data_IF_876030471717
#
_entry.id   IF_876030471717
#
_cell.length_a   1.000
_cell.length_b   1.000
_cell.length_c   1.000
_cell.angle_alpha   90.00
_cell.angle_beta   90.00
_cell.angle_gamma   90.00
#
_symmetry.space_group_name_H-M   'P 1'
#
loop_
_entity.id
_entity.type
_entity.pdbx_description
1 polymer ?
#
# COMPACT_ATOMS: atom_id res chain seq x y z
N UNK A 1 -12.60 8.07 16.33
CA UNK A 1 -11.42 8.04 15.38
C UNK A 1 -11.68 6.25 15.09
N UNK A 2 -11.87 5.87 16.66
CA UNK A 2 -11.66 4.21 16.58
C UNK A 2 -13.02 3.73 15.63
N UNK A 3 -13.73 4.27 15.68
CA UNK A 3 -15.23 4.31 14.69
C UNK A 3 -14.82 4.25 12.88
N UNK A 4 -13.86 4.83 12.69
CA UNK A 4 -13.49 5.63 11.51
C UNK A 4 -12.73 4.70 10.59
N UNK A 5 -11.25 3.90 12.28
CA UNK A 5 -10.68 3.10 11.90
C UNK A 5 -10.97 1.52 11.31
N UNK A 6 -12.16 1.33 11.86
CA UNK A 6 -12.86 0.29 11.95
C UNK A 6 -13.36 0.51 10.67
N UNK A 7 -14.19 1.59 10.29
CA UNK A 7 -15.05 1.61 8.65
C UNK A 7 -13.83 1.35 7.47
N UNK A 8 -12.98 2.01 7.02
CA UNK A 8 -11.76 2.28 6.60
C UNK A 8 -10.82 0.64 6.66
N UNK A 9 -10.73 0.25 7.74
CA UNK A 9 -10.46 -1.14 8.07
C UNK A 9 -11.46 -2.70 6.77
N UNK A 10 -12.64 -2.20 7.41
CA UNK A 10 -13.45 -3.22 6.49
C UNK A 10 -13.74 -2.94 5.15
N UNK A 11 -13.48 -1.58 4.76
CA UNK A 11 -13.55 -0.97 3.23
C UNK A 11 -12.53 -1.79 2.63
N UNK A 12 -10.88 -1.80 2.99
CA UNK A 12 -9.82 -2.02 2.35
C UNK A 12 -9.97 -3.60 2.82
N UNK A 13 -10.82 -4.35 3.50
CA UNK A 13 -10.18 -5.24 3.89
C UNK A 13 -11.53 -6.60 2.51
N UNK A 14 -12.69 -5.35 2.69
CA UNK A 14 -13.33 -5.88 1.46
C UNK A 14 -12.98 -6.15 0.32
N UNK A 15 -12.34 -4.85 -0.18
CA UNK A 15 -11.82 -4.75 -1.83
C UNK A 15 -10.40 -5.75 -1.39
N UNK A 16 -9.70 -6.13 -0.62
CA UNK A 16 -8.80 -7.27 -0.93
C UNK A 16 -9.09 -8.55 -0.95
N UNK A 17 -10.60 -8.75 0.07
CA UNK A 17 -11.05 -10.60 -0.29
C UNK A 17 -11.20 -10.43 -1.61
N UNK A 18 -11.45 -9.34 -2.27
CA UNK A 18 -12.74 -9.24 -3.86
C UNK A 18 -11.36 -9.45 -4.76
N UNK A 19 -10.16 -8.84 -4.55
CA UNK A 19 -9.12 -9.08 -5.26
C UNK A 19 -8.77 -10.48 -5.42
N UNK A 20 -8.38 -10.94 -4.17
CA UNK A 20 -8.24 -12.48 -3.92
C UNK A 20 -8.91 -13.33 -4.68
N UNK A 21 -10.32 -12.65 -4.64
CA UNK A 21 -11.14 -13.88 -5.02
C UNK A 21 -11.31 -14.07 -6.55
N UNK A 22 -11.11 -13.04 -7.20
CA UNK A 22 -11.08 -12.58 -8.79
C UNK A 22 -9.65 -13.51 -9.20
N UNK A 23 -8.67 -13.13 -8.38
CA UNK A 23 -7.07 -13.56 -8.92
C UNK A 23 -6.85 -15.03 -8.49
N UNK A 24 -7.28 -15.49 -7.71
CA UNK A 24 -7.19 -16.78 -7.20
C UNK A 24 -8.07 -17.52 -7.11
N UNK A 25 -9.24 -17.60 -7.45
CA UNK A 25 -10.82 -18.06 -7.26
C UNK A 25 -11.15 -18.78 -5.74
N UNK A 26 -10.25 -17.98 -5.02
CA UNK A 26 -10.23 -18.71 -3.35
C UNK A 26 -11.54 -18.42 -2.48
N UNK A 27 -12.60 -19.63 -2.43
CA UNK A 27 -13.38 -19.43 -2.07
C UNK A 27 -13.55 -18.89 -0.51
N UNK A 28 -12.61 -19.07 0.59
CA UNK A 28 -12.27 -18.16 1.53
C UNK A 28 -12.55 -16.58 1.45
N UNK A 29 -12.21 -15.97 0.83
CA UNK A 29 -11.86 -14.96 0.05
C UNK A 29 -13.41 -14.34 -0.15
N UNK A 30 -13.54 -15.01 -1.09
CA UNK A 30 -15.16 -14.67 -1.39
C UNK A 30 -15.99 -14.83 -0.39
N UNK A 31 -16.03 -15.96 0.50
CA UNK A 31 -17.11 -15.64 1.43
C UNK A 31 -16.65 -14.60 2.77
N UNK A 32 -15.11 -14.28 2.99
CA UNK A 32 -15.38 -12.95 3.95
C UNK A 32 -15.59 -11.51 3.14
N UNK A 33 -15.73 -11.80 2.00
CA UNK A 33 -16.18 -10.76 1.08
C UNK A 33 -17.36 -10.19 1.17
N UNK A 34 -18.22 -11.32 1.18
CA UNK A 34 -19.96 -11.52 1.42
C UNK A 34 -20.39 -11.08 2.75
N UNK A 35 -19.25 -11.29 3.68
CA UNK A 35 -19.44 -11.39 5.00
C UNK A 35 -19.28 -9.45 5.28
N UNK A 36 -18.34 -9.09 4.64
CA UNK A 36 -17.90 -7.61 4.60
C UNK A 36 -18.64 -6.56 3.67
N UNK A 37 -19.48 -7.04 2.59
CA UNK A 37 -20.59 -6.04 1.95
C UNK A 37 -21.63 -5.84 2.52
N UNK A 38 -22.25 -5.93 3.35
CA UNK A 38 -23.47 -5.34 4.12
C UNK A 38 -23.11 -4.27 5.11
N UNK A 39 -22.13 -3.82 5.25
CA UNK A 39 -21.54 -3.02 5.89
C UNK A 39 -21.30 -1.77 5.32
N UNK A 40 -21.11 -1.46 3.55
CA UNK A 40 -20.22 -0.84 2.42
C UNK A 40 -21.37 0.26 2.40
N UNK A 41 -22.84 -0.21 2.03
CA UNK A 41 -23.67 1.30 2.19
C UNK A 41 -23.41 2.32 3.43
N UNK A 42 -23.58 1.41 4.68
CA UNK A 42 -23.00 2.52 5.50
C UNK A 42 -21.80 3.57 5.58
N UNK A 43 -20.81 3.02 5.47
CA UNK A 43 -19.20 3.52 5.61
C UNK A 43 -19.43 4.49 4.28
N UNK A 44 -19.85 4.17 2.74
CA UNK A 44 -20.14 5.25 1.91
C UNK A 44 -20.93 6.55 2.98
N UNK A 45 -21.84 5.92 3.18
CA UNK A 45 -23.04 7.27 3.86
C UNK A 45 -22.28 7.65 4.25
N UNK A 46 -21.39 7.33 5.84
CA UNK A 46 -20.92 8.23 6.53
C UNK A 46 -19.26 9.05 5.88
N UNK A 47 -18.50 7.99 4.81
CA UNK A 47 -16.98 8.27 4.37
C UNK A 47 -17.30 8.78 2.59
N UNK A 48 -18.04 9.27 2.71
CA UNK A 48 -18.22 9.38 0.98
C UNK A 48 -16.94 9.86 0.04
N UNK A 49 -16.46 10.54 0.80
CA UNK A 49 -14.51 11.14 -0.12
C UNK A 49 -13.76 9.70 0.15
N UNK A 50 -13.55 9.40 1.27
CA UNK A 50 -12.73 7.95 1.22
C UNK A 50 -13.31 6.62 0.62
N UNK A 51 -14.25 6.48 0.31
CA UNK A 51 -15.24 5.38 -0.42
C UNK A 51 -14.94 5.56 -1.72
N UNK A 52 -15.59 7.02 -2.00
CA UNK A 52 -15.30 7.13 -4.04
C UNK A 52 -13.64 7.23 -4.09
N UNK A 53 -12.97 7.58 -3.06
CA UNK A 53 -11.02 7.46 -3.23
C UNK A 53 -10.73 6.45 -3.73
N UNK A 54 -11.18 5.04 -2.90
CA UNK A 54 -10.79 3.80 -2.69
C UNK A 54 -11.41 2.77 -3.80
N UNK A 55 -12.62 3.29 -4.09
CA UNK A 55 -12.99 2.28 -5.23
C UNK A 55 -12.55 2.93 -6.97
N UNK A 56 -12.53 4.59 -6.74
CA UNK A 56 -11.87 5.33 -8.50
C UNK A 56 -10.25 4.65 -8.24
N UNK A 57 -9.79 4.60 -6.86
CA UNK A 57 -7.93 4.30 -6.84
C UNK A 57 -8.08 3.12 -7.21
N UNK A 58 -8.50 1.84 -6.78
CA UNK A 58 -8.40 0.48 -6.96
C UNK A 58 -8.74 0.01 -8.82
N UNK A 59 -9.52 1.38 -9.05
CA UNK A 59 -10.50 1.00 -10.87
C UNK A 59 -9.11 1.72 -11.47
N UNK A 60 -8.42 2.82 -10.98
CA UNK A 60 -7.38 3.19 -11.78
C UNK A 60 -6.16 2.55 -11.83
N UNK A 61 -6.00 1.72 -10.75
CA UNK A 61 -5.05 0.68 -10.80
C UNK A 61 -5.11 -0.64 -10.94
N UNK A 62 -6.00 -0.96 -11.56
CA UNK A 62 -6.57 -2.19 -12.25
C UNK A 62 -6.18 -1.81 -13.72
N UNK A 63 -6.48 -0.96 -13.99
CA UNK A 63 -6.38 -0.61 -15.15
C UNK A 63 -4.81 -0.38 -15.86
N UNK A 64 -4.32 0.46 -15.18
CA UNK A 64 -2.48 0.17 -15.31
C UNK A 64 -2.52 -0.91 -15.13
N UNK A 65 -2.45 -1.72 -14.33
CA UNK A 65 -1.77 -2.93 -14.02
C UNK A 65 -2.15 -3.77 -15.73
N UNK A 66 -3.80 -4.16 -16.29
CA UNK A 66 -4.25 -4.65 -16.95
C UNK A 66 -3.64 -4.30 -18.46
N UNK A 67 -3.28 -2.77 -18.33
CA UNK A 67 -2.73 -2.62 -19.34
C UNK A 67 -0.76 -2.52 -19.60
N UNK A 68 -0.85 -3.18 -18.49
CA UNK A 68 0.93 -3.42 -17.98
C UNK A 68 1.47 -2.46 -18.49
N UNK A 69 1.41 -1.60 -17.58
CA UNK A 69 1.92 -0.46 -17.40
C UNK A 69 3.31 -0.52 -16.14
N UNK A 70 4.74 -0.54 -16.98
CA UNK A 70 5.46 -0.64 -16.23
C UNK A 70 5.93 1.26 -15.44
N UNK A 71 4.85 1.98 -15.63
CA UNK A 71 5.14 3.65 -15.02
C UNK A 71 4.81 3.07 -13.44
N UNK A 72 5.88 3.04 -12.92
CA UNK A 72 6.38 2.88 -11.37
C UNK A 72 5.51 4.22 -10.24
N UNK A 73 6.15 5.62 -11.09
CA UNK A 73 5.67 6.47 -10.57
C UNK A 73 4.16 6.65 -10.45
N UNK A 74 3.23 6.04 -11.67
CA UNK A 74 2.08 6.35 -11.55
C UNK A 74 1.61 5.21 -11.05
N UNK A 75 1.88 4.02 -10.87
CA UNK A 75 1.09 3.19 -10.22
C UNK A 75 1.43 3.51 -8.80
N UNK A 76 2.16 3.59 -8.04
CA UNK A 76 2.91 3.74 -6.75
C UNK A 76 1.80 5.27 -6.54
N UNK A 77 2.27 6.32 -6.99
CA UNK A 77 1.13 7.55 -7.00
C UNK A 77 -0.36 7.53 -7.13
N UNK A 78 -0.82 6.54 -8.01
CA UNK A 78 -2.26 6.07 -7.89
C UNK A 78 -2.85 5.38 -6.48
N UNK A 79 -2.05 4.46 -5.46
CA UNK A 79 -2.39 3.67 -4.52
C UNK A 79 -2.11 4.82 -3.62
N UNK A 80 -1.23 5.33 -3.70
CA UNK A 80 -0.92 6.01 -2.61
C UNK A 80 -1.95 7.47 -2.91
N UNK A 81 -2.48 8.26 -4.02
CA UNK A 81 -3.32 8.68 -3.12
C UNK A 81 -4.64 8.36 -2.72
N UNK A 82 -5.05 7.23 -3.05
CA UNK A 82 -5.87 6.34 -2.44
C UNK A 82 -5.66 6.20 -0.83
N UNK A 83 -4.45 5.92 -0.31
CA UNK A 83 -4.44 6.04 0.97
C UNK A 83 -4.01 7.14 2.25
N UNK A 84 -3.85 8.42 0.96
CA UNK A 84 -3.58 9.48 1.08
C UNK A 84 -4.86 10.46 1.55
N UNK A 85 -6.31 9.58 0.84
CA UNK A 85 -7.54 9.82 1.12
C UNK A 85 -7.77 8.99 2.76
N UNK A 86 -7.53 8.31 3.05
CA UNK A 86 -7.92 7.73 4.22
C UNK A 86 -7.08 8.36 5.21
N UNK A 87 -6.23 8.58 5.06
CA UNK A 87 -5.25 9.04 6.02
C UNK A 87 -5.31 10.32 6.63
N UNK A 88 -5.93 10.80 5.53
CA UNK A 88 -6.99 12.28 5.62
C UNK A 88 -8.52 12.27 6.12
N UNK A 89 -8.71 11.54 7.50
CA UNK A 89 -9.72 11.37 8.10
C UNK A 89 -11.00 12.75 7.71
N UNK A 90 -10.49 14.12 8.51
CA UNK A 90 -11.32 15.22 8.15
C UNK A 90 -10.58 15.82 7.51
N UNK A 91 -11.31 17.11 6.96
CA UNK A 91 -11.07 18.53 5.94
C UNK A 91 -10.80 19.58 6.80
N UNK A 92 -9.57 19.55 7.47
CA UNK A 92 -8.78 20.38 8.26
C UNK A 92 -7.36 21.00 7.92
N UNK A 93 -6.67 21.74 8.70
CA UNK A 93 -5.58 22.11 8.32
C UNK A 93 -4.06 20.98 8.20
N UNK A 94 -4.61 20.01 8.54
CA UNK A 94 -3.23 18.59 8.71
C UNK A 94 -3.93 17.56 7.13
N UNK A 95 -4.70 18.01 6.63
CA UNK A 95 -5.62 17.09 5.53
C UNK A 95 -4.38 16.96 4.33
N UNK A 96 -3.79 18.41 4.29
CA UNK A 96 -2.83 18.19 2.96
C UNK A 96 -1.63 17.54 3.57
N UNK A 97 -0.90 17.55 4.79
CA UNK A 97 0.19 16.45 5.33
C UNK A 97 0.03 15.18 5.51
N UNK A 98 -1.27 14.91 5.79
CA UNK A 98 -2.01 13.56 6.15
C UNK A 98 -1.80 12.76 4.97
N UNK A 99 -2.85 13.74 3.82
CA UNK A 99 -2.66 13.38 2.75
C UNK A 99 -1.12 12.94 2.20
N UNK A 100 -0.22 13.75 1.90
CA UNK A 100 1.11 13.21 1.92
C UNK A 100 2.03 12.02 2.29
N UNK A 101 1.37 11.94 4.11
CA UNK A 101 2.63 11.33 4.56
C UNK A 101 1.45 9.86 4.17
N UNK A 102 -0.08 9.43 3.60
CA UNK A 102 -0.39 8.45 3.17
C UNK A 102 -0.25 7.61 1.77
N UNK A 103 0.49 9.26 0.98
CA UNK A 103 0.66 8.88 -0.11
C UNK A 103 2.34 8.47 -0.31
N UNK A 104 3.42 8.68 0.50
CA UNK A 104 4.59 8.33 0.55
C UNK A 104 4.13 6.83 1.46
N UNK A 105 3.41 6.62 2.29
CA UNK A 105 3.73 5.30 2.56
C UNK A 105 2.66 4.03 1.87
N UNK A 106 1.60 4.84 0.98
CA UNK A 106 1.13 3.78 -0.26
C UNK A 106 1.69 3.27 -1.39
N UNK A 107 2.92 4.59 -1.72
CA UNK A 107 3.11 3.94 -2.83
C UNK A 107 4.46 3.07 -2.32
N UNK A 108 5.60 3.04 -0.96
CA UNK A 108 5.76 1.99 -0.08
C UNK A 108 5.02 0.68 0.01
N UNK A 109 3.85 0.55 0.62
CA UNK A 109 3.41 -0.90 0.60
C UNK A 109 3.13 -1.49 -0.70
N UNK A 110 2.48 -0.40 -2.02
CA UNK A 110 2.57 -1.27 -3.53
C UNK A 110 3.56 -1.87 -4.03
N UNK A 111 5.10 -1.17 -3.62
CA UNK A 111 5.96 -1.56 -3.66
C UNK A 111 6.70 -2.89 -3.23
N UNK A 112 6.35 -2.74 -2.10
CA UNK A 112 6.91 -4.10 -1.38
C UNK A 112 6.06 -5.08 -1.20
N UNK A 113 4.57 -5.12 -1.87
CA UNK A 113 3.97 -6.22 -2.19
C UNK A 113 4.47 -6.76 -3.40
N UNK A 114 4.88 -5.98 -4.32
CA UNK A 114 5.38 -6.24 -5.48
C UNK A 114 6.46 -6.82 -5.77
N UNK A 115 7.44 -6.26 -4.42
CA UNK A 115 8.59 -6.93 -4.47
C UNK A 115 8.54 -8.20 -3.78
N UNK A 116 7.68 -8.56 -2.59
CA UNK A 116 7.28 -9.82 -2.21
C UNK A 116 6.77 -10.91 -3.07
N UNK A 117 5.71 -10.66 -3.77
CA UNK A 117 5.20 -11.07 -4.61
C UNK A 117 5.78 -11.58 -6.23
N UNK A 118 6.83 -11.12 -6.38
CA UNK A 118 7.26 -11.44 -7.44
C UNK A 118 7.66 -12.58 -8.46
N UNK A 119 8.21 -13.40 -7.32
CA UNK A 119 7.88 -14.73 -8.16
C UNK A 119 7.35 -15.58 -8.03
N UNK A 120 5.92 -15.33 -7.21
CA UNK A 120 4.55 -15.92 -7.32
C UNK A 120 3.91 -15.33 -8.54
N UNK A 121 4.00 -14.05 -8.93
CA UNK A 121 3.56 -14.01 -10.03
C UNK A 121 3.69 -14.17 -11.25
N UNK A 122 5.82 -13.92 -10.77
CA UNK A 122 6.07 -14.50 -12.66
C UNK A 122 5.53 -16.18 -12.90
N UNK A 123 5.29 -17.05 -11.74
CA UNK A 123 5.13 -18.20 -12.16
C UNK A 123 3.58 -18.25 -12.58
N UNK A 124 3.01 -17.27 -12.07
CA UNK A 124 1.33 -17.43 -13.00
C UNK A 124 1.22 -16.64 -13.89
N UNK A 125 2.11 -15.82 -14.51
CA UNK A 125 1.86 -15.41 -15.24
C UNK A 125 1.44 -13.99 -15.20
N UNK A 126 1.07 -13.60 -13.72
CA UNK A 126 0.57 -12.25 -13.81
C UNK A 126 1.48 -10.71 -13.72
N UNK A 127 0.49 -9.53 -14.12
CA UNK A 127 1.26 -8.68 -13.91
C UNK A 127 2.33 -8.52 -12.19
N UNK A 128 3.31 -7.77 -12.16
CA UNK A 128 4.18 -7.31 -11.52
C UNK A 128 4.92 -6.30 -11.74
N UNK A 129 4.44 -4.95 -11.48
CA UNK A 129 5.39 -3.88 -11.20
C UNK A 129 6.79 -3.98 -11.37
N UNK A 130 6.99 -4.66 -10.51
CA UNK A 130 8.87 -4.73 -10.54
C UNK A 130 9.48 -5.56 -11.32
N UNK A 131 8.61 -6.70 -12.47
CA UNK A 131 8.94 -7.68 -13.20
C UNK A 131 10.04 -6.83 -14.34
N UNK A 132 9.85 -6.33 -14.94
CA UNK A 132 10.76 -5.14 -15.74
C UNK A 132 12.11 -5.07 -15.45
N UNK A 133 12.16 -4.34 -14.36
CA UNK A 133 13.28 -4.16 -13.36
C UNK A 133 14.28 -5.39 -13.46
N UNK A 134 13.59 -6.32 -12.67
CA UNK A 134 14.07 -7.70 -12.23
C UNK A 134 14.63 -8.79 -13.87
N UNK A 135 13.83 -8.62 -14.54
CA UNK A 135 14.37 -9.25 -15.90
C UNK A 135 15.45 -8.55 -17.03
N UNK A 136 15.87 -7.45 -16.32
CA UNK A 136 17.05 -6.26 -17.22
C UNK A 136 18.35 -5.96 -16.17
N UNK A 137 17.82 -5.88 -14.75
CA UNK A 137 19.29 -5.45 -13.96
C UNK A 137 19.43 -7.30 -13.27
N UNK A 138 21.17 -7.08 -13.35
CA UNK A 138 21.36 -7.92 -12.40
C UNK A 138 20.85 -8.02 -11.30
N UNK A 139 21.05 -9.28 -11.01
CA UNK A 139 20.10 -9.20 -9.25
C UNK A 139 20.98 -8.26 -7.87
N UNK A 140 22.22 -8.16 -8.05
CA UNK A 140 22.69 -6.96 -6.66
C UNK A 140 21.95 -6.05 -7.71
N UNK A 141 22.32 -5.11 -8.52
CA UNK A 141 21.70 -3.97 -9.38
C UNK A 141 19.95 -4.08 -8.68
N UNK A 142 19.00 -5.05 -8.95
CA UNK A 142 17.69 -5.09 -9.01
C UNK A 142 17.42 -4.52 -7.46
N UNK A 143 17.91 -5.39 -6.69
CA UNK A 143 18.48 -5.82 -5.09
C UNK A 143 18.27 -3.59 -4.52
N UNK A 144 19.51 -3.44 -5.25
CA UNK A 144 19.39 -1.47 -4.64
C UNK A 144 18.78 -0.61 -5.42
N UNK A 145 18.11 -1.14 -6.78
CA UNK A 145 16.83 -0.18 -7.41
C UNK A 145 15.82 -0.02 -6.42
N UNK A 146 15.85 -1.69 -5.86
CA UNK A 146 14.22 -1.31 -5.16
C UNK A 146 14.14 -1.10 -3.98
N UNK A 147 15.25 -1.14 -2.89
CA UNK A 147 15.61 -0.86 -1.70
C UNK A 147 15.98 1.37 -2.08
N UNK A 148 16.39 1.57 -2.78
CA UNK A 148 15.98 3.12 -3.18
C UNK A 148 14.89 3.42 -3.47
N UNK A 149 14.46 2.81 -4.07
CA UNK A 149 12.63 2.86 -4.83
C UNK A 149 11.73 3.08 -3.27
N UNK A 150 11.60 1.70 -2.54
CA UNK A 150 11.42 1.88 -0.94
C UNK A 150 11.62 3.12 -0.42
N UNK A 151 13.27 3.05 -0.45
CA UNK A 151 13.69 4.74 0.61
C UNK A 151 13.18 5.80 0.38
N UNK A 152 12.73 5.72 -1.41
CA UNK A 152 12.10 7.42 -1.61
C UNK A 152 10.99 7.11 -1.41
N UNK A 153 9.80 6.47 -1.04
CA UNK A 153 8.72 6.73 -0.50
C UNK A 153 8.55 6.90 0.78
N UNK A 154 9.40 6.45 1.26
CA UNK A 154 9.59 6.32 2.97
C UNK A 154 10.06 7.65 3.35
N UNK A 155 10.92 8.10 2.52
CA UNK A 155 11.58 9.54 2.57
C UNK A 155 10.40 10.81 2.13
N UNK A 156 9.69 10.68 1.48
CA UNK A 156 8.20 11.21 1.06
C UNK A 156 7.12 11.51 2.28
N UNK A 157 7.08 9.97 2.62
CA UNK A 157 6.55 9.43 3.66
C UNK A 157 7.24 10.79 5.17
N UNK A 158 7.62 10.55 5.81
CA UNK A 158 9.20 11.04 6.59
C UNK A 158 8.61 12.38 6.99
N UNK A 159 9.00 13.15 5.72
CA UNK A 159 9.39 14.73 5.34
C UNK A 159 7.45 15.03 5.81
N UNK A 160 6.61 14.45 5.30
CA UNK A 160 5.32 14.92 5.98
C UNK A 160 5.26 14.72 7.26
N UNK A 161 4.88 13.95 8.08
CA UNK A 161 4.73 13.07 9.05
C UNK A 161 5.92 14.06 9.90
N UNK A 162 7.00 14.08 9.37
CA UNK A 162 7.55 15.18 10.28
C UNK A 162 7.02 16.77 10.71
N UNK A 163 5.91 17.39 9.66
CA UNK A 163 5.25 18.22 9.75
C UNK A 163 4.04 17.95 10.51
N UNK A 164 3.94 17.21 11.25
CA UNK A 164 2.67 16.86 12.21
C UNK A 164 3.09 17.75 13.97
N UNK A 165 2.27 17.78 14.67
CA UNK A 165 2.47 18.33 15.77
C UNK A 165 2.20 16.96 16.79
N UNK A 166 3.36 16.11 16.58
CA UNK A 166 3.65 14.70 17.35
C UNK A 166 4.62 14.69 18.38
N UNK A 167 4.18 14.67 19.14
CA UNK A 167 5.03 14.53 20.84
C UNK A 167 5.92 13.15 20.70
N UNK A 168 7.04 13.79 20.87
CA UNK A 168 8.39 12.28 20.27
C UNK A 168 8.53 11.75 21.93
N UNK A 169 7.82 12.39 23.29
CA UNK A 169 8.04 11.98 24.40
C UNK A 169 6.82 11.04 24.68
N UNK A 170 5.68 11.01 24.42
CA UNK A 170 4.71 10.24 24.57
C UNK A 170 4.90 8.52 24.19
N UNK A 171 3.88 8.18 25.21
CA UNK A 171 4.02 6.51 24.05
C UNK A 171 3.43 6.25 22.51
N UNK A 172 2.68 7.14 22.35
CA UNK A 172 1.67 7.41 21.03
C UNK A 172 2.86 7.60 19.38
N UNK A 173 3.47 8.83 20.35
CA UNK A 173 4.37 9.62 19.42
C UNK A 173 5.63 8.50 18.99
N UNK A 174 6.46 7.83 20.21
CA UNK A 174 7.06 6.88 19.79
C UNK A 174 7.07 5.61 18.98
N UNK A 175 5.31 5.21 19.54
CA UNK A 175 4.98 4.20 18.62
C UNK A 175 4.89 4.72 17.08
N UNK A 176 4.50 5.47 16.93
CA UNK A 176 4.39 6.20 15.17
C UNK A 176 5.53 6.33 14.90
N UNK A 177 6.52 7.21 15.30
CA UNK A 177 8.23 7.03 14.94
C UNK A 177 8.33 5.72 14.83
N UNK A 178 8.59 5.10 15.65
CA UNK A 178 9.33 3.46 15.42
C UNK A 178 8.43 2.66 14.11
N UNK A 179 7.07 3.04 14.22
CA UNK A 179 6.20 2.30 12.63
C UNK A 179 7.06 3.36 11.64
N UNK A 180 7.15 4.09 11.44
CA UNK A 180 7.16 4.90 10.38
C UNK A 180 9.19 4.85 9.87
N UNK A 181 9.85 4.92 10.63
CA UNK A 181 11.23 4.62 10.49
C UNK A 181 12.01 3.09 10.75
N UNK A 182 11.56 2.41 11.20
CA UNK A 182 11.61 1.09 11.25
C UNK A 182 10.77 -0.08 11.23
N UNK A 183 9.40 0.27 11.90
CA UNK A 183 8.60 -0.89 11.63
C UNK A 183 8.08 -0.81 10.14
N UNK A 184 8.24 0.11 9.36
CA UNK A 184 8.03 -0.36 8.05
C UNK A 184 8.83 -1.72 7.29
N UNK A 185 9.91 -1.50 7.73
CA UNK A 185 11.37 -1.97 6.91
C UNK A 185 11.37 -3.60 7.62
N UNK A 186 10.39 -3.84 8.65
CA UNK A 186 10.81 -5.17 9.64
C UNK A 186 10.24 -6.45 8.60
N UNK A 187 9.65 -6.31 7.08
CA UNK A 187 9.33 -7.17 6.54
C UNK A 187 10.35 -7.34 5.15
N UNK A 188 11.00 -5.74 5.11
CA UNK A 188 12.28 -6.10 3.94
C UNK A 188 13.03 -6.89 4.52
N UNK A 189 13.93 -6.69 5.08
CA UNK A 189 15.21 -7.36 5.53
C UNK A 189 14.83 -8.90 5.56
N UNK A 190 13.71 -9.74 6.20
CA UNK A 190 13.69 -11.12 5.86
C UNK A 190 13.38 -11.29 4.31
N UNK A 191 13.01 -10.52 4.04
CA UNK A 191 12.51 -10.64 2.42
C UNK A 191 13.62 -10.83 1.61
N UNK A 192 14.30 -9.95 1.68
CA UNK A 192 16.04 -9.45 1.26
C UNK A 192 16.73 -10.82 1.10
N UNK A 193 16.77 -11.04 2.36
CA UNK A 193 17.67 -12.10 3.09
C UNK A 193 17.12 -13.44 2.44
N UNK A 194 16.17 -13.77 1.70
CA UNK A 194 15.52 -15.03 1.61
C UNK A 194 15.92 -14.86 0.00
N UNK A 195 15.69 -13.81 -0.80
CA UNK A 195 16.24 -13.60 -2.45
C UNK A 195 17.75 -14.12 -2.55
N UNK A 196 18.79 -13.60 -1.50
CA UNK A 196 20.42 -13.42 -1.68
C UNK A 196 20.62 -15.23 -1.33
N UNK A 197 19.82 -15.96 -0.64
CA UNK A 197 20.39 -17.40 -0.34
C UNK A 197 19.31 -18.35 -1.38
N UNK A 198 19.03 -17.79 -2.44
CA UNK A 198 18.53 -18.51 -3.49
C UNK A 198 19.28 -18.38 -4.64
N UNK A 199 20.32 -17.26 -4.45
CA UNK A 199 21.16 -16.74 -5.48
C UNK A 199 22.57 -17.95 -5.52
N UNK A 200 22.40 -17.93 -4.26
CA UNK A 200 24.16 -19.15 -3.96
C UNK A 200 23.33 -20.52 -4.56
#
# INVERSE_FOLDING_TARGET
FIEYAADMTVLLAYYNYLDDWQDDQRQSSRRRAEQLQPFLPEIERRHPRQYRAVVSGLDALNRLEGANSHDLDALCRTFGTLLGEIFACRDDEWRQVLCGVGQGLGGFIYLMDAYDDLDRDRRRGRFNALQVLADTLPPAEYEQRCHDLLTQQMGQCAKQFEMLPILKETPEGQLLYNTIYAGVWSLYAPLRKRREGRTQ
#
